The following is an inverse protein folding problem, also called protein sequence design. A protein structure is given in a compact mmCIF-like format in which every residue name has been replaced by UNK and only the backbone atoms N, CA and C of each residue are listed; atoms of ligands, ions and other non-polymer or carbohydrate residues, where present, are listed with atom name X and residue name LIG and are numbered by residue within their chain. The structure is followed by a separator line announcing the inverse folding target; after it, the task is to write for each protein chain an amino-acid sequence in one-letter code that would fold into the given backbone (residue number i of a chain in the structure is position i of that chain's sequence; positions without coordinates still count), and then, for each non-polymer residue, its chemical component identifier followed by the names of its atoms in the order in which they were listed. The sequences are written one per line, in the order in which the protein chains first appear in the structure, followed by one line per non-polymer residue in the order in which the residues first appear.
data_IF_652681603251
#
_entry.id   IF_652681603251
#
_cell.length_a   1.000
_cell.length_b   1.000
_cell.length_c   1.000
_cell.angle_alpha   90.00
_cell.angle_beta   90.00
_cell.angle_gamma   90.00
#
_symmetry.space_group_name_H-M   'P 1'
#
loop_
_entity.id
_entity.type
_entity.pdbx_description
1 polymer ?
#
# COMPACT_ATOMS: atom_id res chain seq x y z
N UNK A 1 8.37 -37.41 -48.88
CA UNK A 1 8.71 -37.49 -47.42
C UNK A 1 9.92 -36.70 -47.71
N UNK A 2 9.50 -35.65 -46.34
CA UNK A 2 9.73 -33.99 -46.36
C UNK A 2 9.03 -34.32 -44.81
N UNK A 3 9.66 -34.40 -43.84
CA UNK A 3 9.59 -33.99 -42.62
C UNK A 3 10.14 -32.61 -42.47
N UNK A 4 9.07 -32.01 -42.15
CA UNK A 4 9.20 -30.55 -41.21
C UNK A 4 9.91 -30.69 -40.16
N UNK A 5 10.98 -30.73 -39.66
CA UNK A 5 11.38 -30.57 -38.28
C UNK A 5 10.38 -29.41 -37.63
N UNK A 6 9.29 -29.31 -36.33
CA UNK A 6 9.12 -28.01 -35.83
C UNK A 6 10.50 -27.31 -34.90
N UNK A 7 10.50 -26.41 -35.07
CA UNK A 7 11.41 -25.51 -34.50
C UNK A 7 10.66 -25.09 -33.20
N UNK A 8 10.71 -25.71 -32.68
CA UNK A 8 10.48 -25.46 -31.03
C UNK A 8 11.19 -23.88 -30.58
N UNK A 9 10.99 -22.82 -31.18
CA UNK A 9 11.13 -21.86 -30.36
C UNK A 9 9.65 -22.23 -29.08
N UNK A 10 10.55 -22.40 -28.06
CA UNK A 10 10.32 -22.30 -26.58
C UNK A 10 10.30 -21.13 -26.12
N UNK A 11 9.52 -20.13 -26.63
CA UNK A 11 8.94 -18.89 -25.87
C UNK A 11 9.01 -19.15 -24.16
N UNK A 12 9.79 -18.86 -23.71
CA UNK A 12 10.32 -18.75 -22.18
C UNK A 12 8.80 -17.49 -21.90
N UNK A 13 8.04 -18.30 -21.65
CA UNK A 13 6.63 -17.59 -21.17
C UNK A 13 6.64 -17.02 -19.70
N UNK A 14 7.92 -17.33 -18.88
CA UNK A 14 8.46 -17.96 -17.71
C UNK A 14 9.16 -16.24 -17.70
N UNK A 15 9.81 -15.68 -18.22
CA UNK A 15 10.35 -14.87 -18.63
C UNK A 15 9.87 -13.37 -18.51
N UNK A 16 8.52 -12.86 -17.76
CA UNK A 16 7.70 -11.85 -17.26
C UNK A 16 8.29 -11.71 -15.99
N UNK A 17 9.01 -10.56 -16.12
CA UNK A 17 10.13 -9.68 -15.03
C UNK A 17 8.94 -9.91 -13.80
N UNK A 18 9.17 -9.83 -12.59
CA UNK A 18 8.71 -9.74 -11.34
C UNK A 18 8.48 -7.99 -11.41
N UNK A 19 6.91 -8.02 -11.16
CA UNK A 19 6.35 -6.62 -11.35
C UNK A 19 5.95 -6.01 -9.88
N UNK A 20 6.48 -4.29 -10.06
CA UNK A 20 5.67 -4.35 -8.63
C UNK A 20 4.62 -4.49 -7.98
N UNK A 21 4.04 -4.80 -7.06
CA UNK A 21 2.94 -5.50 -6.62
C UNK A 21 2.25 -3.94 -6.18
N UNK A 22 2.95 -3.13 -5.68
CA UNK A 22 2.34 -1.94 -5.23
C UNK A 22 2.72 -0.44 -5.95
N UNK A 23 1.83 0.62 -5.50
CA UNK A 23 0.81 0.87 -4.88
C UNK A 23 -0.59 -0.46 -5.28
N UNK A 24 -1.33 -1.37 -4.27
CA UNK A 24 -2.27 -1.88 -4.65
C UNK A 24 -3.61 -0.57 -5.12
N UNK A 25 -4.31 -0.66 -5.77
CA UNK A 25 -5.59 -0.12 -6.31
C UNK A 25 -6.60 -0.12 -5.08
N UNK A 26 -6.78 1.23 -4.29
CA UNK A 26 -7.67 1.71 -3.36
C UNK A 26 -8.97 1.71 -4.14
N UNK A 27 -10.58 1.05 -3.79
CA UNK A 27 -11.59 0.95 -4.01
C UNK A 27 -12.90 0.85 -2.70
N UNK A 28 -13.35 2.24 -2.68
CA UNK A 28 -13.87 2.54 -1.63
C UNK A 28 -15.75 2.67 -2.31
N UNK A 29 -16.38 2.27 -2.46
CA UNK A 29 -17.79 2.26 -2.90
C UNK A 29 -18.66 3.02 -1.34
N UNK A 30 -19.27 3.71 -2.32
CA UNK A 30 -20.12 5.13 -1.11
C UNK A 30 -20.62 4.08 0.04
N UNK A 31 -20.87 4.50 0.96
CA UNK A 31 -21.73 3.90 2.41
C UNK A 31 -21.19 3.24 3.04
N UNK A 32 -19.36 3.05 2.82
CA UNK A 32 -19.13 2.10 3.97
C UNK A 32 -19.03 2.54 5.18
N UNK A 33 -18.94 1.62 6.33
CA UNK A 33 -18.69 1.85 7.67
C UNK A 33 -17.19 2.32 8.44
N UNK A 34 -16.41 1.91 6.91
CA UNK A 34 -14.74 2.16 7.40
C UNK A 34 -14.24 1.98 5.91
N UNK A 35 -13.35 3.09 5.37
CA UNK A 35 -12.79 3.03 4.31
C UNK A 35 -11.41 2.02 4.19
N UNK A 36 -11.08 1.27 3.69
CA UNK A 36 -10.11 0.64 2.66
C UNK A 36 -9.19 1.85 2.25
N UNK A 37 -8.17 2.09 3.04
CA UNK A 37 -7.39 3.26 2.52
C UNK A 37 -5.62 2.34 2.62
N UNK A 38 -5.48 1.47 3.41
CA UNK A 38 -3.83 1.06 2.88
C UNK A 38 -4.01 0.38 1.65
N UNK A 39 -2.04 1.01 1.41
CA UNK A 39 -1.90 0.75 -0.02
C UNK A 39 -1.33 -0.42 -0.21
N UNK A 40 -0.84 -1.18 0.88
CA UNK A 40 -0.44 -2.28 0.93
C UNK A 40 0.22 -3.26 2.03
N UNK A 41 0.67 -4.31 2.22
CA UNK A 41 1.01 -5.04 3.55
C UNK A 41 2.74 -5.22 3.05
N UNK A 42 3.53 -5.54 4.20
CA UNK A 42 4.66 -5.78 4.57
C UNK A 42 5.32 -6.90 3.17
N UNK A 43 4.57 -7.66 3.02
CA UNK A 43 4.89 -8.46 1.88
C UNK A 43 5.07 -7.88 0.51
N UNK A 44 4.08 -7.29 -0.06
CA UNK A 44 3.86 -6.39 -1.31
C UNK A 44 4.71 -5.35 -1.42
N UNK A 45 5.43 -4.83 -0.26
CA UNK A 45 6.48 -3.52 -0.31
C UNK A 45 7.60 -4.59 -0.78
N UNK A 46 7.91 -5.55 0.16
CA UNK A 46 9.23 -6.09 -0.28
C UNK A 46 9.23 -7.05 -1.20
N UNK A 47 8.47 -7.62 -2.41
CA UNK A 47 8.07 -7.68 -3.20
C UNK A 47 8.02 -6.94 -4.32
N UNK A 48 7.56 -5.61 -4.06
CA UNK A 48 8.08 -4.27 -4.97
C UNK A 48 9.27 -3.89 -4.65
N UNK A 49 10.06 -4.18 -3.75
CA UNK A 49 11.22 -3.74 -4.07
C UNK A 49 12.39 -4.75 -4.77
N UNK A 50 12.11 -5.72 -4.34
CA UNK A 50 12.55 -6.92 -5.34
C UNK A 50 12.63 -7.08 -6.52
N UNK A 51 11.66 -6.50 -7.05
CA UNK A 51 10.97 -6.15 -8.30
C UNK A 51 11.69 -5.02 -9.06
N UNK A 52 11.64 -4.00 -8.09
CA UNK A 52 12.33 -2.50 -8.61
C UNK A 52 14.01 -2.54 -8.79
N UNK A 53 14.80 -3.56 -7.88
CA UNK A 53 15.87 -4.00 -8.05
C UNK A 53 16.21 -4.85 -8.86
N UNK A 54 15.78 -5.72 -9.43
CA UNK A 54 15.66 -6.41 -10.55
C UNK A 54 15.34 -5.87 -11.82
N UNK A 55 15.05 -4.58 -11.96
CA UNK A 55 14.62 -4.00 -13.30
C UNK A 55 15.68 -3.20 -13.67
N UNK A 56 15.68 -3.07 -15.19
CA UNK A 56 16.78 -2.48 -16.31
C UNK A 56 16.47 -1.01 -15.99
N UNK A 57 15.24 -0.07 -15.35
CA UNK A 57 14.88 0.96 -15.03
C UNK A 57 16.19 1.52 -14.28
N UNK A 58 16.83 1.11 -13.54
CA UNK A 58 17.47 1.36 -12.62
C UNK A 58 19.11 0.86 -12.47
N UNK A 59 19.96 0.63 -13.42
CA UNK A 59 21.05 0.17 -13.88
C UNK A 59 22.30 0.05 -13.06
N UNK A 60 22.39 1.38 -12.44
CA UNK A 60 23.03 1.85 -11.32
C UNK A 60 22.92 0.64 -9.77
N UNK A 61 22.01 0.31 -9.89
CA UNK A 61 21.86 -0.84 -8.91
C UNK A 61 21.64 -2.46 -9.41
N UNK A 62 22.20 -2.54 -10.68
CA UNK A 62 22.07 -4.03 -11.53
C UNK A 62 22.93 -5.14 -10.78
N UNK A 63 24.10 -4.12 -10.05
CA UNK A 63 25.05 -4.74 -9.50
C UNK A 63 24.55 -5.58 -8.00
N UNK A 64 22.92 -5.06 -7.46
CA UNK A 64 22.73 -5.80 -6.08
C UNK A 64 21.78 -6.98 -6.77
N UNK A 65 21.98 -7.81 -6.97
CA UNK A 65 21.79 -9.30 -7.53
C UNK A 65 21.40 -10.25 -6.67
N UNK A 66 21.95 -10.26 -5.37
CA UNK A 66 21.73 -11.30 -4.35
C UNK A 66 20.56 -11.93 -4.06
N UNK A 67 19.74 -12.99 -3.64
CA UNK A 67 18.34 -13.07 -3.10
C UNK A 67 18.41 -13.55 -1.82
N UNK A 68 20.04 -13.45 -1.34
CA UNK A 68 20.04 -14.05 0.07
C UNK A 68 19.29 -13.36 1.41
N UNK A 69 18.24 -13.99 2.01
CA UNK A 69 17.85 -13.30 3.29
C UNK A 69 18.74 -12.12 4.02
N UNK A 70 19.70 -12.91 4.30
CA UNK A 70 21.04 -12.54 4.89
C UNK A 70 21.55 -11.28 4.19
N UNK A 71 21.69 -10.83 3.53
CA UNK A 71 21.79 -9.93 2.35
C UNK A 71 21.62 -8.24 2.99
N UNK A 72 22.11 -7.71 3.15
CA UNK A 72 22.17 -6.37 4.00
C UNK A 72 21.04 -5.41 2.95
N UNK A 73 21.20 -5.49 1.61
CA UNK A 73 20.33 -4.54 0.79
C UNK A 73 18.96 -5.39 0.88
N UNK A 74 18.71 -6.27 1.13
CA UNK A 74 17.32 -7.32 0.85
C UNK A 74 16.76 -6.26 3.05
N UNK A 75 18.15 -6.95 3.49
CA UNK A 75 17.76 -6.36 5.02
C UNK A 75 17.32 -5.05 5.25
N UNK A 76 17.47 -4.15 4.54
CA UNK A 76 17.45 -2.30 4.65
C UNK A 76 15.70 -2.63 3.68
N UNK A 77 15.81 -3.33 2.57
CA UNK A 77 14.21 -3.30 2.21
C UNK A 77 12.85 -4.16 3.39
N UNK A 78 13.38 -4.86 3.82
CA UNK A 78 12.62 -5.49 4.63
C UNK A 78 12.19 -4.41 5.68
N UNK A 79 13.17 -3.86 6.33
CA UNK A 79 12.77 -2.69 7.52
C UNK A 79 12.42 -1.35 6.92
N UNK A 80 12.05 -1.15 5.49
CA UNK A 80 11.47 0.07 5.08
C UNK A 80 10.16 -0.52 4.66
N UNK A 81 9.91 -1.66 4.44
CA UNK A 81 8.52 -2.40 4.15
C UNK A 81 8.07 -2.10 5.53
N UNK A 82 8.44 -2.79 6.88
CA UNK A 82 8.03 -2.67 7.79
C UNK A 82 7.51 -1.36 8.73
N UNK A 83 8.61 0.02 8.29
CA UNK A 83 8.22 1.22 8.27
C UNK A 83 6.96 1.65 7.28
N UNK A 84 6.74 1.03 6.46
CA UNK A 84 5.53 1.54 5.25
C UNK A 84 4.50 1.01 5.49
N UNK A 85 4.26 -0.13 6.36
CA UNK A 85 3.03 -1.06 7.43
C UNK A 85 2.97 -0.06 7.94
N UNK A 86 3.65 0.43 8.96
CA UNK A 86 3.23 1.36 9.88
C UNK A 86 2.69 2.67 9.47
N UNK A 87 3.75 3.12 8.52
CA UNK A 87 2.94 4.18 8.13
C UNK A 87 1.61 4.24 7.06
N UNK A 88 1.07 2.80 6.40
CA UNK A 88 0.10 2.32 5.80
C UNK A 88 -0.89 2.22 6.98
N UNK A 89 -0.82 1.90 7.77
CA UNK A 89 -1.42 1.59 9.27
C UNK A 89 -2.50 2.80 9.56
N UNK A 90 -1.37 3.87 9.78
CA UNK A 90 -1.64 5.37 10.45
C UNK A 90 -2.94 6.05 9.42
N UNK A 91 -2.01 6.25 7.93
CA UNK A 91 -2.68 6.54 6.78
C UNK A 91 -4.24 6.14 6.57
N UNK A 92 -4.32 5.06 6.87
CA UNK A 92 -5.81 4.51 6.88
C UNK A 92 -6.78 5.00 8.23
N UNK A 93 -6.01 4.87 9.13
CA UNK A 93 -6.25 5.92 10.74
C UNK A 93 -7.13 7.18 10.11
N UNK A 94 -6.17 7.55 9.96
CA UNK A 94 -6.32 9.49 9.71
C UNK A 94 -7.15 9.74 8.27
N UNK A 95 -7.46 8.38 7.12
CA UNK A 95 -8.70 8.53 6.32
C UNK A 95 -9.81 8.49 7.16
N UNK A 96 -9.92 7.63 7.82
CA UNK A 96 -11.61 7.33 8.72
C UNK A 96 -11.21 8.98 9.12
N UNK A 97 -11.04 9.09 9.74
CA UNK A 97 -11.38 10.95 10.35
C UNK A 97 -11.75 11.52 9.56
N UNK A 98 -11.46 11.88 8.29
CA UNK A 98 -11.94 12.91 7.24
C UNK A 98 -13.62 12.97 7.06
N UNK A 99 -14.17 11.54 7.29
CA UNK A 99 -15.35 11.24 6.98
C UNK A 99 -16.44 11.34 8.18
N UNK A 100 -17.42 12.06 8.25
CA UNK A 100 -18.52 12.04 9.26
C UNK A 100 -18.82 10.32 10.15
N UNK A 101 -19.00 9.73 8.51
CA UNK A 101 -19.53 8.38 9.20
C UNK A 101 -18.95 7.31 9.55
N UNK A 102 -17.45 8.01 9.09
CA UNK A 102 -16.32 7.00 9.98
C UNK A 102 -15.49 7.41 11.03
N UNK A 103 -15.22 8.47 10.70
CA UNK A 103 -14.79 9.31 12.13
C UNK A 103 -14.90 8.55 13.21
N UNK A 104 -13.96 8.23 14.32
CA UNK A 104 -13.83 7.72 15.21
C UNK A 104 -13.51 8.97 16.85
N UNK A 105 -12.81 9.59 16.20
CA UNK A 105 -12.13 10.83 17.48
C UNK A 105 -13.33 12.02 17.41
N UNK A 106 -14.27 12.35 18.54
CA UNK A 106 -15.38 13.86 18.46
C UNK A 106 -14.48 14.54 18.28
N UNK A 107 -13.10 14.96 18.19
CA UNK A 107 -12.94 16.33 17.80
C UNK A 107 -12.62 16.17 16.05
N UNK A 108 -12.15 15.52 15.30
CA UNK A 108 -13.06 15.35 14.27
C UNK A 108 -13.95 15.51 13.46
N UNK A 109 -15.49 14.94 14.18
CA UNK A 109 -15.95 15.02 13.89
C UNK A 109 -16.75 16.62 14.20
N UNK A 110 -16.33 17.14 15.51
CA UNK A 110 -16.34 18.66 15.81
C UNK A 110 -15.82 19.61 14.73
N UNK A 111 -14.63 19.34 14.07
CA UNK A 111 -13.79 20.07 13.55
C UNK A 111 -15.11 20.25 11.99
N UNK A 112 -15.67 19.44 11.53
CA UNK A 112 -16.14 18.60 10.27
C UNK A 112 -17.81 19.36 10.66
N UNK A 113 -18.13 19.18 11.62
CA UNK A 113 -19.35 20.22 12.06
C UNK A 113 -19.14 21.45 11.72
N UNK A 114 -18.23 22.02 12.43
CA UNK A 114 -17.61 23.82 12.20
C UNK A 114 -18.11 24.03 11.00
N UNK A 115 -17.39 22.80 10.08
CA UNK A 115 -17.61 23.38 8.37
C UNK A 115 -18.69 24.25 7.89
N UNK A 116 -20.07 23.69 8.78
CA UNK A 116 -21.47 23.65 8.00
C UNK A 116 -21.97 24.67 9.01
N UNK A 117 -21.24 25.58 10.19
CA UNK A 117 -21.64 26.01 11.06
C UNK A 117 -22.36 25.72 12.33
N UNK A 118 -22.45 24.69 12.17
CA UNK A 118 -22.77 23.90 13.66
C UNK A 118 -21.98 23.59 14.90
N UNK A 119 -22.22 24.46 15.32
CA UNK A 119 -21.24 24.08 17.25
C UNK A 119 -21.96 22.67 17.85
N UNK A 120 -21.14 22.08 18.52
CA UNK A 120 -21.55 20.73 19.59
C UNK A 120 -22.16 21.71 20.61
N UNK A 121 -23.23 21.27 21.11
CA UNK A 121 -23.70 21.39 22.65
C UNK A 121 -22.82 21.20 23.41
N UNK A 122 -22.23 22.27 24.05
CA UNK A 122 -21.51 22.25 25.64
C UNK A 122 -22.17 20.89 26.21
N UNK A 123 -21.16 20.68 27.32
CA UNK A 123 -21.32 19.76 28.50
C UNK A 123 -22.59 20.97 29.59
N UNK A 124 -24.08 20.65 29.78
CA UNK A 124 -24.57 21.46 30.87
C UNK A 124 -24.69 20.62 32.53
N UNK A 125 -24.60 20.99 33.37
CA UNK A 125 -24.78 20.59 34.57
C UNK A 125 -26.43 20.68 34.43
N UNK A 126 -26.97 19.72 35.50
CA UNK A 126 -28.16 19.83 35.97
C UNK A 126 -28.62 20.69 36.62
N UNK A 127 -29.81 21.25 36.61
CA UNK A 127 -30.95 22.70 36.94
C UNK A 127 -31.81 22.03 37.41
N UNK A 128 -31.79 22.58 39.03
CA UNK A 128 -33.11 22.62 40.26
C UNK A 128 -34.31 23.29 39.25
#
# INVERSE_FOLDING_TARGET
MTERRPTSTAECDGCAGVDAATPQRIDNPPALSQIAHRMAHHGDFVASMRARLSSTDHPALAALGTREASDFTLAIGDALACSLEVLGFYAERYAQEHYLRTATERLSVREMARLIGYEMAPGVAAAT
#
